data_IF_410111523942
#
_entry.id   IF_410111523942
#
_cell.length_a   1.000
_cell.length_b   1.000
_cell.length_c   1.000
_cell.angle_alpha   90.00
_cell.angle_beta   90.00
_cell.angle_gamma   90.00
#
_symmetry.space_group_name_H-M   'P 1'
#
loop_
_entity.id
_entity.type
_entity.pdbx_description
1 polymer ?
#
# COMPACT_ATOMS: atom_id res chain seq x y z
N UNK A 1 9.14 -18.85 -8.54
CA UNK A 1 8.85 -17.65 -7.50
C UNK A 1 10.23 -16.91 -8.06
N UNK A 2 9.67 -15.22 -8.66
CA UNK A 2 10.69 -14.06 -8.57
C UNK A 2 9.76 -12.90 -8.49
N UNK A 3 8.86 -12.59 -7.60
CA UNK A 3 8.94 -10.98 -7.53
C UNK A 3 10.10 -10.10 -8.22
N UNK A 4 10.16 -9.20 -9.24
CA UNK A 4 10.93 -8.68 -9.26
C UNK A 4 11.40 -7.64 -8.86
N UNK A 5 12.47 -8.01 -7.59
CA UNK A 5 12.94 -7.00 -6.80
C UNK A 5 13.69 -6.00 -7.80
N UNK A 6 13.08 -4.81 -7.77
CA UNK A 6 14.68 -3.75 -8.27
C UNK A 6 15.08 -3.27 -7.34
N UNK A 7 16.34 -4.72 -6.66
CA UNK A 7 17.19 -3.60 -5.79
C UNK A 7 18.52 -2.70 -6.31
N UNK A 8 17.75 -1.19 -6.27
CA UNK A 8 18.47 0.01 -6.03
C UNK A 8 19.40 0.02 -5.06
N UNK A 9 20.94 0.99 -4.99
CA UNK A 9 21.15 1.09 -4.02
C UNK A 9 20.96 1.81 -2.82
N UNK A 10 20.26 1.84 -2.42
CA UNK A 10 20.04 2.90 -1.58
C UNK A 10 20.46 3.37 -0.33
N UNK A 11 21.26 4.23 -0.07
CA UNK A 11 22.62 5.07 0.83
C UNK A 11 22.92 3.96 1.88
N UNK A 12 23.66 3.34 2.27
CA UNK A 12 24.80 2.82 3.80
C UNK A 12 23.50 3.02 5.15
N UNK A 13 22.39 1.86 4.88
CA UNK A 13 22.59 0.81 6.14
C UNK A 13 21.29 0.33 6.43
N UNK A 14 20.01 0.86 5.42
CA UNK A 14 19.01 -0.02 5.18
C UNK A 14 18.98 -0.67 3.77
N UNK A 15 18.03 -1.90 3.97
CA UNK A 15 18.03 -3.03 2.31
C UNK A 15 16.63 -2.22 2.20
N UNK A 16 16.37 -1.36 1.04
CA UNK A 16 15.49 -0.93 0.65
C UNK A 16 14.72 -2.07 -0.66
N UNK A 17 13.37 -2.32 -0.80
CA UNK A 17 13.22 -2.87 -1.30
C UNK A 17 12.02 -2.27 -2.56
N UNK A 18 12.15 -1.94 -3.64
CA UNK A 18 11.67 -1.11 -4.21
C UNK A 18 9.75 -2.28 -5.07
N UNK A 19 8.66 -1.61 -4.60
CA UNK A 19 7.44 -2.26 -5.87
C UNK A 19 6.91 -1.39 -6.32
N UNK A 20 7.35 -1.40 -7.70
CA UNK A 20 6.71 -0.51 -8.33
C UNK A 20 5.83 -1.30 -9.44
N UNK A 21 4.41 -1.23 -9.62
CA UNK A 21 3.18 -1.77 -10.49
C UNK A 21 3.58 -0.79 -12.02
N UNK A 22 5.37 -1.23 -12.62
CA UNK A 22 4.96 -0.51 -13.85
C UNK A 22 3.75 -2.15 -14.33
N UNK A 23 2.88 -1.45 -15.79
CA UNK A 23 2.14 -1.87 -16.08
C UNK A 23 1.68 -3.26 -16.38
N UNK A 24 2.89 -4.08 -16.23
CA UNK A 24 2.51 -5.68 -16.43
C UNK A 24 2.39 -6.03 -15.21
N UNK A 25 1.27 -7.19 -15.60
CA UNK A 25 -0.09 -7.75 -15.04
C UNK A 25 1.01 -8.92 -14.12
N UNK A 26 2.11 -9.00 -13.98
CA UNK A 26 2.98 -10.09 -13.17
C UNK A 26 2.88 -9.96 -11.97
N UNK A 27 2.28 -8.96 -10.72
CA UNK A 27 2.00 -9.18 -9.54
C UNK A 27 0.53 -9.69 -9.24
N UNK A 28 -0.20 -10.20 -10.13
CA UNK A 28 -1.35 -10.35 -10.07
C UNK A 28 -0.96 -12.34 -10.78
N UNK A 29 0.00 -12.54 -10.74
CA UNK A 29 0.28 -14.05 -11.44
C UNK A 29 0.81 -14.62 -9.92
N UNK A 30 1.32 -14.18 -9.31
CA UNK A 30 1.41 -15.04 -7.87
C UNK A 30 0.23 -15.89 -6.88
N UNK A 31 -0.94 -15.13 -7.33
CA UNK A 31 -2.12 -15.24 -6.46
C UNK A 31 -3.09 -15.91 -7.35
N UNK A 32 -2.52 -16.49 -8.51
CA UNK A 32 -3.88 -17.66 -8.91
C UNK A 32 -4.55 -16.91 -10.09
N UNK A 33 -4.69 -15.70 -10.21
CA UNK A 33 -5.93 -14.29 -10.74
C UNK A 33 -5.29 -14.49 -11.76
N UNK A 34 -4.56 -14.99 -12.74
CA UNK A 34 -4.22 -14.82 -14.04
C UNK A 34 -5.63 -14.55 -15.49
N UNK A 35 -6.20 -15.36 -15.06
CA UNK A 35 -7.80 -15.22 -15.59
C UNK A 35 -8.84 -14.04 -15.39
N UNK A 36 -9.00 -14.18 -14.20
CA UNK A 36 -9.54 -12.71 -13.47
C UNK A 36 -8.89 -11.65 -13.81
N UNK A 37 -7.83 -10.95 -13.65
CA UNK A 37 -7.40 -9.84 -13.55
C UNK A 37 -8.01 -9.19 -14.66
N UNK A 38 -7.60 -9.68 -15.70
CA UNK A 38 -7.60 -9.24 -17.32
C UNK A 38 -9.13 -8.93 -17.48
N UNK A 39 -10.34 -10.58 -17.11
CA UNK A 39 -11.70 -10.51 -17.62
C UNK A 39 -12.18 -9.29 -16.78
N UNK A 40 -12.05 -8.42 -15.79
CA UNK A 40 -12.05 -7.38 -14.57
C UNK A 40 -11.90 -6.16 -15.04
N UNK A 41 -10.65 -6.13 -16.15
CA UNK A 41 -9.87 -4.38 -15.92
C UNK A 41 -9.64 -4.08 -15.14
N UNK A 42 -8.90 -4.77 -14.09
CA UNK A 42 -7.90 -4.17 -12.97
C UNK A 42 -6.54 -3.74 -13.36
N UNK A 43 -6.91 -2.23 -13.16
CA UNK A 43 -5.63 -1.50 -13.64
C UNK A 43 -5.54 -0.84 -12.19
N UNK A 44 -3.84 -0.19 -12.09
CA UNK A 44 -3.42 0.41 -11.14
C UNK A 44 -3.65 1.98 -11.49
N UNK A 45 -4.39 2.70 -10.63
CA UNK A 45 -4.89 4.16 -11.05
C UNK A 45 -3.75 4.83 -9.63
N UNK A 46 -3.59 5.53 -9.89
CA UNK A 46 -2.90 6.33 -9.02
C UNK A 46 -3.50 7.20 -8.02
N UNK A 47 -3.06 7.76 -6.88
CA UNK A 47 -4.41 7.93 -5.93
C UNK A 47 -4.88 9.56 -6.36
N UNK A 48 -3.62 10.47 -5.90
CA UNK A 48 -4.17 11.98 -6.81
C UNK A 48 -4.87 11.98 -8.07
N UNK A 49 -6.41 12.49 -7.82
CA UNK A 49 -6.73 12.99 -9.29
C UNK A 49 -7.60 12.11 -9.65
N UNK A 50 -6.78 11.25 -10.01
CA UNK A 50 -8.08 9.64 -10.39
C UNK A 50 -8.84 8.70 -9.58
N UNK A 51 -8.69 8.35 -8.27
CA UNK A 51 -9.31 7.60 -7.34
C UNK A 51 -9.76 8.94 -6.72
N UNK A 52 -9.46 9.55 -6.21
CA UNK A 52 -10.03 10.78 -5.08
C UNK A 52 -9.01 12.29 -5.18
N UNK A 53 -10.29 13.14 -4.68
CA UNK A 53 -9.79 14.72 -5.14
C UNK A 53 -9.27 15.04 -3.46
N UNK A 54 -9.14 14.43 -2.55
CA UNK A 54 -8.46 14.65 -1.25
C UNK A 54 -8.23 13.13 -0.85
N UNK A 55 -7.01 12.71 -0.98
CA UNK A 55 -6.20 11.33 -0.66
C UNK A 55 -5.57 11.84 0.89
N UNK A 56 -5.62 10.87 1.76
CA UNK A 56 -4.93 11.20 2.99
C UNK A 56 -4.34 9.72 3.45
N UNK A 57 -3.37 9.56 3.81
CA UNK A 57 -2.76 8.46 4.56
C UNK A 57 -3.56 8.05 5.46
N UNK A 58 -3.93 8.69 6.25
CA UNK A 58 -4.97 8.60 7.78
C UNK A 58 -5.99 9.22 7.68
N UNK A 59 -7.18 8.99 7.99
CA UNK A 59 -8.12 10.18 8.38
C UNK A 59 -8.56 9.87 10.22
N UNK A 60 -8.28 10.73 11.17
CA UNK A 60 -8.30 10.85 11.97
C UNK A 60 -7.83 9.87 12.85
N UNK A 61 -6.46 9.18 12.10
CA UNK A 61 -5.60 8.04 12.87
C UNK A 61 -5.96 6.95 11.98
N UNK A 62 -4.95 5.59 12.89
CA UNK A 62 -5.45 4.70 12.37
C UNK A 62 -5.83 3.54 13.02
N UNK A 63 -7.34 3.26 13.02
CA UNK A 63 -8.60 2.66 13.47
C UNK A 63 -8.57 1.42 12.87
N UNK A 64 -8.50 0.13 13.88
CA UNK A 64 -9.33 -1.33 13.16
C UNK A 64 -10.41 -0.94 12.25
N UNK A 65 -11.38 0.09 12.59
CA UNK A 65 -12.71 0.34 11.86
C UNK A 65 -12.33 0.28 10.05
N UNK A 66 -11.43 0.77 9.79
CA UNK A 66 -10.56 1.03 8.60
C UNK A 66 -10.04 0.28 7.85
N UNK A 67 -10.84 -1.12 8.09
CA UNK A 67 -10.27 -2.51 7.28
C UNK A 67 -11.43 -3.43 6.88
N UNK A 68 -12.00 -3.12 5.34
CA UNK A 68 -12.53 -3.29 4.49
C UNK A 68 -11.78 -4.14 3.69
N UNK A 69 -12.00 -6.06 3.67
CA UNK A 69 -10.94 -6.69 2.97
C UNK A 69 -11.03 -6.69 1.48
N UNK A 70 -12.12 -6.28 1.04
CA UNK A 70 -12.39 -6.06 -0.69
C UNK A 70 -12.52 -7.27 -1.31
N UNK A 71 -13.20 -7.78 -2.30
CA UNK A 71 -13.65 -8.52 -3.14
C UNK A 71 -12.15 -10.10 -2.95
N UNK A 72 -10.95 -9.50 -3.01
CA UNK A 72 -9.55 -10.37 -3.59
C UNK A 72 -8.74 -10.32 -2.62
N UNK A 73 -9.02 -8.95 -1.10
CA UNK A 73 -8.00 -9.17 -0.23
C UNK A 73 -8.10 -10.48 0.18
N UNK A 74 -7.10 -10.32 1.16
CA UNK A 74 -6.88 -11.72 2.41
C UNK A 74 -7.33 -11.08 3.85
N UNK A 75 -7.95 -12.48 4.36
CA UNK A 75 -8.97 -12.14 5.77
C UNK A 75 -7.47 -12.24 6.84
N UNK A 76 -6.45 -12.91 6.61
CA UNK A 76 -5.68 -13.36 7.65
C UNK A 76 -4.82 -11.89 7.80
N UNK A 77 -4.44 -11.27 6.46
CA UNK A 77 -3.99 -9.48 6.55
C UNK A 77 -4.80 -8.94 7.16
N UNK A 78 -5.94 -8.46 6.74
CA UNK A 78 -6.76 -7.79 7.51
C UNK A 78 -7.06 -7.87 9.08
N UNK A 79 -6.63 -9.32 9.28
CA UNK A 79 -6.87 -9.63 10.96
C UNK A 79 -5.64 -9.29 11.69
N UNK A 80 -4.43 -9.24 10.89
CA UNK A 80 -3.01 -8.88 11.41
C UNK A 80 -3.36 -7.59 11.00
N UNK A 81 -3.48 -6.45 10.39
CA UNK A 81 -3.80 -4.87 10.29
C UNK A 81 -4.61 -4.34 11.24
N UNK A 82 -6.06 -5.34 11.73
CA UNK A 82 -6.24 -4.54 12.83
C UNK A 82 -5.75 -5.10 14.42
N UNK A 83 -4.92 -6.19 14.80
CA UNK A 83 -3.94 -6.00 15.78
C UNK A 83 -2.92 -4.68 15.46
N UNK A 84 -2.75 -4.90 14.48
CA UNK A 84 -1.33 -3.33 14.28
C UNK A 84 -2.18 -2.31 14.77
N UNK A 85 -3.38 -1.99 14.36
CA UNK A 85 -3.88 -0.24 14.51
C UNK A 85 -4.02 -0.59 16.31
N UNK A 86 -4.50 -1.48 16.78
CA UNK A 86 -4.45 -1.09 18.04
C UNK A 86 -3.02 -0.71 19.17
N UNK A 87 -2.29 -0.96 18.28
CA UNK A 87 -0.68 -0.68 18.64
C UNK A 87 -0.13 0.32 18.41
N UNK A 88 0.04 1.17 18.78
CA UNK A 88 0.51 2.74 18.73
C UNK A 88 2.22 2.67 18.34
N UNK A 89 2.85 2.06 19.53
CA UNK A 89 4.17 2.06 19.12
C UNK A 89 4.40 1.01 17.78
N UNK A 90 3.92 0.40 17.78
CA UNK A 90 3.92 -0.87 16.31
C UNK A 90 3.55 -0.28 15.37
N UNK A 91 2.71 0.25 14.80
CA UNK A 91 2.46 0.92 13.76
C UNK A 91 3.16 2.29 12.94
N UNK A 92 3.56 2.61 14.33
CA UNK A 92 4.73 3.68 13.99
C UNK A 92 6.14 3.37 13.61
N UNK A 93 6.38 1.90 13.63
CA UNK A 93 7.62 1.17 13.19
C UNK A 93 7.55 0.68 11.90
N UNK A 94 6.44 0.48 11.44
CA UNK A 94 5.45 0.13 10.33
C UNK A 94 5.83 1.25 9.26
N UNK A 95 5.18 2.31 9.50
CA UNK A 95 4.72 3.06 8.49
C UNK A 95 5.56 4.51 9.79
N UNK A 96 7.48 4.37 9.15
CA UNK A 96 8.03 5.62 9.78
C UNK A 96 7.49 6.93 9.32
N UNK A 97 8.07 8.15 9.74
CA UNK A 97 7.93 8.99 9.01
C UNK A 97 6.21 9.03 8.45
N UNK A 98 5.63 8.63 9.18
CA UNK A 98 3.59 9.21 8.86
C UNK A 98 3.63 10.46 8.45
N UNK A 99 3.99 11.27 9.04
CA UNK A 99 3.74 13.20 8.83
C UNK A 99 4.42 13.61 7.71
N UNK A 100 5.39 13.06 7.05
CA UNK A 100 6.53 13.13 6.09
C UNK A 100 5.56 12.63 4.51
N UNK A 101 4.93 11.43 4.93
CA UNK A 101 4.35 10.84 3.59
C UNK A 101 2.95 11.32 3.73
N UNK A 102 2.52 11.72 4.40
CA UNK A 102 1.00 12.42 4.52
C UNK A 102 0.92 13.76 3.45
N UNK A 103 -0.15 13.54 3.07
CA UNK A 103 -0.05 14.52 1.79
C UNK A 103 -0.75 16.03 2.72
N UNK A 104 -0.05 16.84 1.75
CA UNK A 104 -0.36 18.48 2.48
C UNK A 104 -0.92 19.20 1.06
N UNK A 105 -2.15 19.55 1.68
CA UNK A 105 -2.85 20.23 0.62
C UNK A 105 -2.24 21.94 0.06
N UNK A 106 -1.47 22.27 1.16
CA UNK A 106 -0.38 23.17 1.50
C UNK A 106 0.64 23.26 0.83
N UNK A 107 1.39 22.00 0.39
CA UNK A 107 2.56 21.83 -0.49
C UNK A 107 2.53 20.81 -1.21
N UNK A 108 1.46 20.85 -2.70
CA UNK A 108 1.38 19.58 -2.94
C UNK A 108 2.91 19.05 -3.97
N UNK A 109 3.77 20.24 -4.21
CA UNK A 109 4.56 19.98 -4.69
C UNK A 109 5.62 18.86 -3.86
N UNK A 110 5.67 18.64 -2.78
CA UNK A 110 6.07 17.28 -1.88
C UNK A 110 5.74 16.39 -2.49
N UNK A 111 4.31 16.36 -2.77
CA UNK A 111 3.82 14.51 -3.34
C UNK A 111 4.34 14.08 -4.23
N UNK A 112 5.28 13.19 -4.13
CA UNK A 112 6.05 12.34 -5.20
C UNK A 112 5.10 11.10 -6.05
N UNK A 113 4.07 10.89 -5.21
CA UNK A 113 3.78 9.35 -5.28
C UNK A 113 4.24 7.97 -4.70
N UNK A 114 4.90 8.71 -3.74
CA UNK A 114 6.10 7.30 -3.30
C UNK A 114 5.93 7.46 -1.88
N UNK A 115 5.47 5.96 -1.34
CA UNK A 115 5.79 5.65 0.18
C UNK A 115 6.79 4.58 0.36
N UNK A 116 6.70 4.59 1.92
CA UNK A 116 7.48 3.42 2.12
C UNK A 116 7.51 2.90 3.66
N UNK A 117 7.08 1.95 3.89
CA UNK A 117 6.62 0.78 4.89
C UNK A 117 8.44 -0.30 5.51
N UNK A 118 7.80 -0.61 6.83
CA UNK A 118 9.24 -1.21 7.16
C UNK A 118 8.30 -2.75 7.77
N UNK A 119 9.44 -3.60 7.62
CA UNK A 119 8.79 -4.97 7.82
C UNK A 119 10.21 -5.74 8.26
N UNK A 120 9.36 -6.50 9.65
CA UNK A 120 10.28 -7.07 10.26
C UNK A 120 10.37 -8.92 9.33
N UNK A 121 11.83 -9.30 9.12
CA UNK A 121 12.04 -10.52 7.99
C UNK A 121 12.76 -11.52 8.47
N UNK A 122 12.66 -12.84 9.26
CA UNK A 122 14.31 -12.79 9.96
C UNK A 122 14.72 -11.96 10.73
N UNK A 123 14.28 -11.58 11.47
CA UNK A 123 15.07 -10.58 12.87
C UNK A 123 15.70 -9.24 12.22
N UNK A 124 15.46 -8.88 10.98
CA UNK A 124 15.98 -7.61 10.26
C UNK A 124 14.74 -7.07 9.95
N UNK A 125 14.64 -5.39 10.00
CA UNK A 125 13.51 -4.56 9.65
C UNK A 125 13.99 -4.54 8.23
N UNK A 126 13.25 -4.33 7.16
CA UNK A 126 13.33 -4.75 5.91
C UNK A 126 12.29 -2.98 5.07
N UNK A 127 12.90 -1.88 4.35
CA UNK A 127 12.35 -0.59 4.19
C UNK A 127 11.87 -1.41 2.89
N UNK A 128 10.70 -1.20 2.44
CA UNK A 128 9.88 -1.65 1.17
C UNK A 128 9.07 -0.30 0.70
N UNK A 129 9.45 0.15 -0.28
CA UNK A 129 9.15 1.26 -0.95
C UNK A 129 8.41 1.24 -2.15
N UNK A 130 7.27 2.05 -2.12
CA UNK A 130 6.19 1.60 -3.48
C UNK A 130 5.95 3.14 -3.98
N UNK A 131 4.83 2.64 -5.03
CA UNK A 131 4.29 3.77 -5.76
C UNK A 131 2.75 3.96 -5.37
N UNK A 132 2.33 4.84 -5.48
CA UNK A 132 1.04 4.91 -5.07
C UNK A 132 -0.20 4.10 -5.83
N UNK A 133 0.42 3.60 -6.95
CA UNK A 133 -0.93 3.32 -7.91
C UNK A 133 -1.57 2.14 -7.31
N UNK A 134 -3.01 1.86 -7.27
CA UNK A 134 -3.71 0.77 -6.19
C UNK A 134 -4.44 0.00 -7.33
N UNK A 135 -4.78 -1.14 -7.18
CA UNK A 135 -5.53 -2.20 -8.38
C UNK A 135 -7.20 -1.92 -8.08
N UNK A 136 -7.63 -1.23 -9.22
CA UNK A 136 -9.20 -0.97 -9.09
C UNK A 136 -9.58 -1.57 -9.96
N UNK A 137 -11.34 -1.76 -10.07
CA UNK A 137 -12.11 -2.79 -11.06
C UNK A 137 -13.08 -1.69 -11.22
N UNK A 138 -13.82 -0.79 -12.23
CA UNK A 138 -14.21 0.20 -12.56
C UNK A 138 -14.27 1.31 -11.36
N UNK A 139 -12.99 1.89 -10.98
CA UNK A 139 -12.77 3.27 -10.16
C UNK A 139 -12.62 2.22 -8.60
N UNK A 140 -12.55 1.11 -8.55
CA UNK A 140 -13.08 0.58 -7.01
C UNK A 140 -11.98 0.12 -6.64
N UNK A 141 -12.05 0.10 -5.72
CA UNK A 141 -10.25 -0.45 -4.54
C UNK A 141 -10.86 -2.07 -4.64
N UNK A 142 -10.23 -2.75 -4.74
CA UNK A 142 -10.58 -4.57 -5.13
C UNK A 142 -9.87 -5.18 -3.98
N UNK A 143 -8.74 -4.47 -3.24
CA UNK A 143 -8.06 -5.36 -1.56
C UNK A 143 -8.39 -4.62 -0.77
N UNK A 144 -7.09 -4.75 -0.32
CA UNK A 144 -8.15 -4.12 1.53
C UNK A 144 -7.81 -2.67 1.68
N UNK A 145 -9.06 -2.25 1.97
CA UNK A 145 -9.40 -0.42 1.63
C UNK A 145 -10.10 0.13 2.88
N UNK A 146 -9.87 1.14 3.07
CA UNK A 146 -11.16 2.03 4.10
C UNK A 146 -12.53 2.10 3.88
N UNK A 147 -13.09 2.13 4.96
CA UNK A 147 -14.88 1.99 4.93
C UNK A 147 -14.68 3.95 4.61
N UNK A 148 -13.55 4.78 5.13
CA UNK A 148 -13.18 6.38 4.25
C UNK A 148 -13.20 6.25 3.23
N UNK A 149 -13.50 6.73 2.28
CA UNK A 149 -13.00 7.04 0.73
C UNK A 149 -11.41 8.03 0.35
N UNK A 150 -11.70 8.69 1.33
CA UNK A 150 -9.97 9.63 1.41
C UNK A 150 -8.78 8.53 2.15
N UNK A 151 -9.04 7.45 2.77
CA UNK A 151 -8.82 6.82 3.43
C UNK A 151 -7.41 5.56 2.72
N UNK A 152 -6.00 5.54 2.70
CA UNK A 152 -5.50 4.70 1.95
C UNK A 152 -4.17 3.95 2.50
N UNK A 153 -4.15 4.24 4.14
CA UNK A 153 -2.47 3.34 4.65
C UNK A 153 -3.04 1.85 4.67
N UNK A 154 -4.09 1.29 5.02
CA UNK A 154 -4.76 -0.15 4.56
C UNK A 154 -4.13 -1.00 3.26
N UNK A 155 -4.59 0.40 2.18
CA UNK A 155 -4.42 -0.33 0.63
C UNK A 155 -2.75 0.08 0.27
N UNK A 156 -2.04 0.80 0.60
CA UNK A 156 -0.63 1.10 0.70
C UNK A 156 -0.02 -0.24 1.38
N UNK A 157 -0.38 -0.29 2.62
CA UNK A 157 0.13 -1.22 3.29
C UNK A 157 0.39 -2.62 2.39
N UNK A 158 -0.83 -3.08 2.15
CA UNK A 158 -1.09 -4.75 1.61
C UNK A 158 -0.02 -4.60 0.71
N UNK A 159 -0.22 -3.05 -0.73
CA UNK A 159 0.73 -3.49 -1.63
C UNK A 159 1.83 -3.63 -1.17
N UNK A 160 2.47 -2.88 -0.34
CA UNK A 160 4.06 -3.19 0.23
C UNK A 160 4.22 -4.19 0.84
N UNK A 161 3.81 -5.28 1.51
CA UNK A 161 3.32 -6.66 2.01
C UNK A 161 3.25 -7.56 0.44
N UNK A 162 3.31 -7.35 -0.37
CA UNK A 162 2.55 -8.50 -1.57
C UNK A 162 4.02 -8.37 -2.70
#
# INVERSE_FOLDING_TARGET
>A
MPISFCRLPCGARSRCVFVFWHSCNRVLTGAGLTGKASLLGAWGLPLSGELCEDPRLFVDGISSRDLNQGSLGNCWFVAACSCLATESSLWKKVIPDHGGQEWDPKRPEDYAGIFHFRFCRFGAWLDVVIDDRLPTINGQLIFCHSAEHREFWCSLLEKAYA
#
